data_IF_892015441502
#
_entry.id   IF_892015441502
#
_cell.length_a   1.000
_cell.length_b   1.000
_cell.length_c   1.000
_cell.angle_alpha   90.00
_cell.angle_beta   90.00
_cell.angle_gamma   90.00
#
_symmetry.space_group_name_H-M   'P 1'
#
loop_
_entity.id
_entity.type
_entity.pdbx_description
1 polymer ?
#
# COMPACT_ATOMS: atom_id res chain seq x y z
N UNK A 1 -22.64 39.05 2.45
CA UNK A 1 -21.14 38.96 1.96
C UNK A 1 -21.02 37.55 1.82
N UNK A 2 -21.34 36.27 1.46
CA UNK A 2 -21.11 35.17 1.73
C UNK A 2 -19.55 34.83 1.08
N UNK A 3 -18.52 34.44 2.04
CA UNK A 3 -17.62 33.61 1.74
C UNK A 3 -17.38 32.78 0.82
N UNK A 4 -17.38 33.09 -0.60
CA UNK A 4 -17.08 31.99 -1.39
C UNK A 4 -15.97 31.52 -1.26
N UNK A 5 -16.03 30.28 -0.40
CA UNK A 5 -15.05 29.54 -0.12
C UNK A 5 -14.40 28.52 -1.28
N UNK A 6 -13.59 29.66 -2.25
CA UNK A 6 -12.89 28.38 -3.48
C UNK A 6 -12.11 27.56 -3.34
N UNK A 7 -12.75 26.44 -3.04
CA UNK A 7 -12.07 25.15 -2.78
C UNK A 7 -13.26 24.23 -3.25
N UNK A 8 -12.41 23.08 -3.56
CA UNK A 8 -12.94 21.50 -4.50
C UNK A 8 -13.12 21.22 -3.05
N UNK A 9 -14.35 20.68 -2.99
CA UNK A 9 -14.98 19.70 -2.15
C UNK A 9 -14.95 18.32 -2.45
N UNK A 10 -14.88 17.47 -1.69
CA UNK A 10 -14.42 16.11 -2.21
C UNK A 10 -15.02 15.07 -1.60
N UNK A 11 -16.36 14.53 -1.74
CA UNK A 11 -17.43 13.73 -0.94
C UNK A 11 -16.67 12.35 -0.70
N UNK A 12 -17.02 11.60 0.41
CA UNK A 12 -16.25 9.92 0.70
C UNK A 12 -17.17 9.75 1.00
N UNK A 13 -16.89 8.18 0.49
CA UNK A 13 -18.20 7.02 0.93
C UNK A 13 -18.38 6.85 2.31
N UNK A 14 -17.52 7.06 3.18
CA UNK A 14 -17.39 6.45 4.37
C UNK A 14 -17.37 7.87 4.99
N UNK A 15 -17.80 9.28 4.60
CA UNK A 15 -17.70 10.30 5.65
C UNK A 15 -18.32 11.10 4.79
N UNK A 16 -19.40 11.99 5.76
CA UNK A 16 -20.95 13.22 5.54
C UNK A 16 -19.78 14.24 5.05
N UNK A 17 -18.51 14.32 5.74
CA UNK A 17 -17.46 15.74 5.83
C UNK A 17 -17.17 15.60 4.39
N UNK A 18 -17.11 16.78 3.62
CA UNK A 18 -16.00 16.73 2.53
C UNK A 18 -14.53 17.21 2.49
N UNK A 19 -13.55 16.22 2.12
CA UNK A 19 -12.08 16.96 1.95
C UNK A 19 -11.84 17.77 0.95
N UNK A 20 -11.77 19.06 1.68
CA UNK A 20 -11.84 20.53 1.27
C UNK A 20 -10.10 20.94 0.66
N UNK A 21 -10.10 20.95 -0.53
CA UNK A 21 -8.89 21.34 -1.47
C UNK A 21 -8.93 22.64 -1.87
N UNK A 22 -7.63 23.32 -1.40
CA UNK A 22 -7.73 24.76 -2.25
C UNK A 22 -6.62 25.10 -2.51
N UNK A 23 -5.76 24.64 -3.07
CA UNK A 23 -4.34 24.29 -3.93
C UNK A 23 -4.07 23.75 -4.95
N UNK A 24 -4.52 24.92 -5.39
CA UNK A 24 -4.57 25.26 -7.18
C UNK A 24 -3.49 23.90 -7.89
N UNK A 25 -2.10 24.28 -7.59
CA UNK A 25 -1.40 23.39 -8.21
C UNK A 25 -1.45 21.86 -7.80
N UNK A 26 -2.08 21.34 -6.77
CA UNK A 26 -2.64 20.15 -6.63
C UNK A 26 -3.70 19.64 -7.11
N UNK A 27 -4.51 20.48 -7.52
CA UNK A 27 -5.47 19.84 -7.94
C UNK A 27 -4.75 19.94 -10.00
N UNK A 28 -3.90 20.94 -10.45
CA UNK A 28 -3.44 20.99 -11.07
C UNK A 28 -2.32 19.66 -11.46
N UNK A 29 -1.70 19.11 -10.45
CA UNK A 29 -1.01 17.90 -10.40
C UNK A 29 -1.99 17.14 -10.40
N UNK A 30 -2.60 16.57 -10.69
CA UNK A 30 -4.14 15.28 -10.43
C UNK A 30 -4.60 15.28 -11.73
N UNK A 31 -4.05 14.96 -12.60
CA UNK A 31 -5.46 14.46 -13.93
C UNK A 31 -6.60 14.80 -14.06
N UNK A 32 -7.32 13.96 -13.46
CA UNK A 32 -8.54 13.81 -13.02
C UNK A 32 -9.35 14.75 -12.24
N UNK A 33 -8.67 15.51 -11.30
CA UNK A 33 -8.83 16.71 -10.62
C UNK A 33 -9.11 17.60 -11.77
N UNK A 34 -7.60 17.88 -12.32
CA UNK A 34 -7.65 18.88 -13.12
C UNK A 34 -8.68 18.60 -14.46
N UNK A 35 -8.97 17.33 -14.55
CA UNK A 35 -10.32 17.37 -15.79
C UNK A 35 -11.53 18.16 -15.60
N UNK A 36 -12.04 17.23 -14.01
CA UNK A 36 -13.16 17.59 -13.80
C UNK A 36 -13.26 18.94 -13.61
N UNK A 37 -12.42 19.66 -12.68
CA UNK A 37 -12.59 21.10 -12.60
C UNK A 37 -12.92 22.26 -13.93
N UNK A 38 -11.83 21.57 -14.65
CA UNK A 38 -11.93 22.45 -16.21
C UNK A 38 -13.15 22.00 -16.53
N UNK A 39 -13.95 21.08 -16.92
CA UNK A 39 -15.55 21.05 -17.19
C UNK A 39 -16.14 21.20 -16.97
N UNK A 40 -16.24 21.77 -15.73
CA UNK A 40 -16.97 22.99 -14.45
C UNK A 40 -16.56 24.11 -14.63
N UNK A 41 -15.41 24.98 -14.52
CA UNK A 41 -15.47 25.81 -15.09
C UNK A 41 -13.81 26.30 -15.80
N UNK A 42 -13.65 26.44 -17.02
CA UNK A 42 -12.40 26.37 -17.84
C UNK A 42 -11.48 27.50 -17.45
N UNK A 43 -11.68 28.67 -16.78
CA UNK A 43 -11.25 29.66 -15.95
C UNK A 43 -10.44 29.16 -14.33
N UNK A 44 -10.61 27.91 -13.67
CA UNK A 44 -10.62 27.82 -12.53
C UNK A 44 -8.83 28.41 -12.15
N UNK A 45 -7.93 28.11 -12.95
CA UNK A 45 -6.82 28.49 -12.30
C UNK A 45 -6.38 30.08 -12.31
N UNK A 46 -7.60 31.17 -12.75
CA UNK A 46 -7.55 32.01 -12.27
C UNK A 46 -8.58 32.66 -11.52
N UNK A 47 -9.77 32.02 -11.63
CA UNK A 47 -10.61 32.11 -10.84
C UNK A 47 -10.88 31.57 -9.04
N UNK A 48 -10.33 30.63 -9.43
CA UNK A 48 -10.19 29.93 -8.29
C UNK A 48 -11.66 28.71 -8.42
N UNK A 49 -12.05 27.93 -7.21
CA UNK A 49 -12.68 26.86 -7.65
C UNK A 49 -13.97 27.04 -7.58
N UNK A 50 -14.97 26.99 -8.64
CA UNK A 50 -16.18 27.42 -8.91
C UNK A 50 -16.96 26.43 -9.37
N UNK A 51 -17.58 25.40 -8.71
CA UNK A 51 -17.67 24.01 -8.69
C UNK A 51 -19.70 23.86 -8.78
N UNK A 52 -20.17 23.35 -9.95
CA UNK A 52 -22.07 23.59 -9.77
C UNK A 52 -21.89 21.98 -9.03
N UNK A 53 -21.17 20.85 -9.60
CA UNK A 53 -21.43 19.65 -9.14
C UNK A 53 -20.76 19.43 -8.17
N UNK A 54 -20.73 18.49 -6.86
CA UNK A 54 -19.80 17.98 -6.15
C UNK A 54 -18.92 16.79 -6.62
N UNK A 55 -17.28 16.79 -6.26
CA UNK A 55 -17.07 15.71 -7.10
C UNK A 55 -17.37 14.55 -5.64
N UNK A 56 -17.55 13.69 -5.87
CA UNK A 56 -18.22 11.93 -5.20
C UNK A 56 -16.95 11.37 -5.47
N UNK A 57 -16.07 10.54 -5.02
CA UNK A 57 -15.45 9.27 -4.81
C UNK A 57 -15.71 7.81 -4.27
N UNK A 58 -15.84 6.94 -5.01
CA UNK A 58 -15.91 5.43 -4.31
C UNK A 58 -15.20 5.35 -3.18
N UNK A 59 -14.34 5.86 -2.42
CA UNK A 59 -13.09 5.89 -1.81
C UNK A 59 -13.19 6.09 -0.48
N UNK A 60 -12.60 6.02 0.48
CA UNK A 60 -12.33 6.37 2.10
C UNK A 60 -11.80 7.59 2.01
N UNK A 61 -12.20 8.64 2.72
CA UNK A 61 -11.66 9.65 3.56
C UNK A 61 -10.14 9.38 3.59
N UNK A 62 -9.61 8.81 4.43
CA UNK A 62 -8.19 8.10 4.71
C UNK A 62 -7.50 7.92 3.11
N UNK A 63 -8.12 7.45 2.43
CA UNK A 63 -7.10 7.23 1.01
C UNK A 63 -7.30 8.14 -0.22
N UNK A 64 -8.38 9.37 0.31
CA UNK A 64 -8.66 10.45 -0.85
C UNK A 64 -7.26 11.41 0.13
N UNK A 65 -6.86 11.78 1.55
CA UNK A 65 -6.63 12.40 2.00
C UNK A 65 -5.05 11.78 1.62
N UNK A 66 -4.66 10.19 2.17
CA UNK A 66 -3.38 10.01 1.68
C UNK A 66 -2.62 10.10 0.21
N UNK A 67 -3.64 10.07 -0.85
CA UNK A 67 -3.05 10.63 -2.01
C UNK A 67 -2.89 12.33 -2.50
N UNK A 68 -3.53 12.84 -1.97
CA UNK A 68 -3.30 14.93 -1.81
C UNK A 68 -2.09 15.21 -0.88
N UNK A 69 -2.06 13.97 -0.16
CA UNK A 69 -0.58 14.68 1.09
C UNK A 69 0.31 13.82 0.30
N UNK A 70 0.54 12.53 -0.17
CA UNK A 70 2.26 11.96 -0.79
C UNK A 70 2.11 12.38 -2.19
N UNK A 71 0.84 12.86 -3.05
CA UNK A 71 0.98 12.69 -4.67
C UNK A 71 2.65 13.73 -5.29
N UNK A 72 2.35 14.79 -4.24
CA UNK A 72 3.92 15.43 -4.76
C UNK A 72 5.23 15.07 -4.63
N UNK A 73 5.55 14.05 -3.92
CA UNK A 73 6.54 13.37 -2.95
C UNK A 73 7.22 12.41 -3.37
N UNK A 74 5.90 11.28 -4.26
CA UNK A 74 6.37 9.81 -4.39
C UNK A 74 6.73 10.13 -5.55
N UNK A 75 7.97 9.47 -5.97
CA UNK A 75 8.50 9.18 -7.11
C UNK A 75 8.35 7.57 -7.51
N UNK A 76 8.34 7.12 -8.72
CA UNK A 76 8.01 6.43 -9.51
C UNK A 76 9.27 4.84 -9.21
N UNK A 77 9.65 3.99 -8.95
CA UNK A 77 10.44 3.49 -8.65
C UNK A 77 11.73 2.83 -9.95
N UNK A 78 12.36 3.08 -10.15
CA UNK A 78 13.61 3.11 -11.20
C UNK A 78 13.69 1.40 -11.95
N UNK A 79 13.73 0.55 -10.38
CA UNK A 79 13.57 -0.80 -10.35
C UNK A 79 12.74 -1.36 -9.39
N UNK A 80 12.26 -2.77 -8.91
CA UNK A 80 11.95 -4.04 -8.46
C UNK A 80 12.14 -3.59 -6.84
N UNK A 81 13.79 -2.99 -6.95
CA UNK A 81 14.04 -3.02 -5.56
C UNK A 81 14.27 -2.13 -4.39
N UNK A 82 13.23 -0.97 -4.78
CA UNK A 82 13.15 0.13 -3.78
C UNK A 82 12.40 -0.51 -2.60
N UNK A 83 12.84 -1.41 -1.73
CA UNK A 83 12.17 -1.71 -0.60
C UNK A 83 12.01 -0.83 0.53
N UNK A 84 11.20 -0.07 1.21
CA UNK A 84 11.34 0.83 2.13
C UNK A 84 10.99 1.93 1.83
N UNK A 85 10.87 2.43 0.47
CA UNK A 85 10.98 4.14 0.29
C UNK A 85 9.36 4.80 0.21
N UNK A 86 8.28 4.07 0.93
CA UNK A 86 6.95 4.59 0.79
C UNK A 86 6.75 3.88 2.77
N UNK A 87 7.30 4.43 3.44
CA UNK A 87 7.23 4.29 4.61
C UNK A 87 5.65 4.51 4.95
N UNK A 88 4.76 5.61 4.65
CA UNK A 88 3.62 5.89 5.23
C UNK A 88 2.49 5.19 4.34
N UNK A 89 3.08 4.02 3.46
CA UNK A 89 2.22 3.42 2.72
C UNK A 89 2.30 2.13 2.88
N UNK A 90 4.01 1.51 3.55
CA UNK A 90 3.62 0.54 4.65
C UNK A 90 3.14 0.23 5.62
N UNK A 91 2.25 1.87 6.75
CA UNK A 91 1.51 1.52 7.58
C UNK A 91 0.19 1.59 7.34
N UNK A 92 -0.01 1.10 6.13
CA UNK A 92 -1.38 1.13 5.61
C UNK A 92 -1.76 -0.07 5.42
N UNK A 93 -3.05 -0.69 5.98
CA UNK A 93 -3.61 -1.68 5.41
C UNK A 93 -3.51 -2.31 3.84
N UNK A 94 -3.87 -3.53 3.72
CA UNK A 94 -3.52 -3.96 1.81
C UNK A 94 -5.00 -3.86 1.66
N UNK A 95 -5.71 -3.14 2.49
CA UNK A 95 -7.40 -2.64 1.57
C UNK A 95 -7.28 -1.42 1.11
N UNK A 96 -6.61 -0.66 2.48
CA UNK A 96 -6.21 1.15 1.61
C UNK A 96 -5.59 1.15 0.86
N UNK A 97 -4.52 0.06 0.94
CA UNK A 97 -3.47 0.64 -0.69
C UNK A 97 -4.23 -0.15 -1.50
N UNK A 98 -5.31 -0.95 -1.67
CA UNK A 98 -5.65 -1.17 -3.21
C UNK A 98 -6.81 -0.15 -3.51
N UNK A 99 -7.48 0.55 -2.07
CA UNK A 99 -8.33 1.59 -2.58
C UNK A 99 -7.81 2.86 -3.02
N UNK A 100 -6.50 3.03 -2.63
CA UNK A 100 -5.52 4.34 -3.09
C UNK A 100 -5.06 4.12 -4.43
N UNK A 101 -4.69 2.79 -4.60
CA UNK A 101 -4.50 2.60 -6.11
C UNK A 101 -5.32 2.51 -7.19
N UNK A 102 -6.88 1.82 -6.45
CA UNK A 102 -7.89 2.56 -7.87
C UNK A 102 -7.94 4.04 -7.84
N UNK A 103 -7.99 4.52 -6.72
CA UNK A 103 -8.37 6.27 -6.90
C UNK A 103 -7.36 6.43 -7.77
N UNK A 104 -5.96 6.49 -7.28
CA UNK A 104 -4.93 6.97 -8.35
C UNK A 104 -4.88 6.28 -9.85
N UNK A 105 -5.56 4.82 -9.60
CA UNK A 105 -5.36 4.54 -11.51
C UNK A 105 -7.02 5.81 -12.17
N UNK A 106 -7.77 5.96 -11.17
CA UNK A 106 -9.34 6.60 -11.15
C UNK A 106 -8.87 7.97 -11.86
N UNK A 107 -7.94 8.69 -10.99
CA UNK A 107 -7.63 9.99 -11.46
C UNK A 107 -6.63 10.12 -12.44
N UNK A 108 -5.64 9.07 -12.65
CA UNK A 108 -4.72 9.06 -13.61
C UNK A 108 -3.44 9.29 -13.31
N UNK A 109 -3.24 9.45 -12.17
CA UNK A 109 -1.96 9.28 -11.51
C UNK A 109 -1.04 7.81 -11.43
N UNK A 110 -1.00 7.93 -12.78
CA UNK A 110 -0.19 6.24 -13.07
C UNK A 110 1.05 6.28 -12.71
N UNK A 111 2.16 7.13 -12.15
CA UNK A 111 3.34 7.09 -11.35
C UNK A 111 2.65 7.23 -10.24
N UNK A 112 2.34 7.48 -9.23
CA UNK A 112 1.76 7.49 -8.08
C UNK A 112 1.36 6.40 -8.11
N UNK A 113 0.32 5.93 -8.99
CA UNK A 113 -0.02 3.97 -8.93
C UNK A 113 0.62 3.09 -8.74
N UNK A 114 2.20 3.22 -9.75
CA UNK A 114 2.77 2.75 -9.64
C UNK A 114 4.03 2.49 -8.18
N UNK A 115 3.95 3.35 -7.33
CA UNK A 115 4.81 3.61 -6.14
C UNK A 115 4.00 2.73 -5.50
N UNK A 116 2.20 2.81 -5.17
CA UNK A 116 1.58 2.47 -4.10
C UNK A 116 1.99 0.39 -4.65
N UNK A 117 1.69 0.58 -6.10
CA UNK A 117 1.85 -1.32 -6.25
C UNK A 117 3.64 -1.76 -5.44
N UNK A 118 4.67 -1.16 -5.76
CA UNK A 118 5.73 -1.50 -5.17
C UNK A 118 5.79 -1.09 -3.57
N UNK A 119 5.06 -0.88 -2.89
CA UNK A 119 4.44 -0.82 -1.88
C UNK A 119 3.65 -1.74 -1.34
N UNK A 120 2.80 -2.84 -1.95
CA UNK A 120 1.83 -3.73 -1.87
C UNK A 120 2.98 -4.72 -2.35
N UNK A 121 3.93 -4.87 -3.22
CA UNK A 121 4.90 -6.15 -3.10
C UNK A 121 5.52 -6.20 -2.22
N UNK A 122 6.50 -4.61 -1.50
CA UNK A 122 7.21 -5.12 -0.54
C UNK A 122 6.62 -5.68 0.91
N UNK A 123 5.54 -5.29 1.34
CA UNK A 123 4.89 -6.13 1.72
C UNK A 123 4.57 -7.07 1.93
N UNK A 124 4.14 -7.54 0.65
CA UNK A 124 3.70 -9.15 0.55
C UNK A 124 4.75 -9.96 0.84
N UNK A 125 6.17 -9.73 0.35
CA UNK A 125 7.26 -10.06 0.39
C UNK A 125 7.52 -10.24 1.85
N UNK A 126 7.50 -9.30 2.42
CA UNK A 126 7.68 -8.99 4.07
C UNK A 126 7.04 -10.25 4.87
N UNK A 127 5.88 -10.08 4.84
CA UNK A 127 4.95 -10.84 5.57
C UNK A 127 5.32 -12.36 5.01
N UNK A 128 5.24 -12.50 3.93
CA UNK A 128 5.78 -14.13 3.71
C UNK A 128 6.88 -15.01 4.57
N UNK A 129 8.11 -13.62 4.56
CA UNK A 129 9.44 -14.22 5.09
C UNK A 129 8.86 -14.00 7.00
N UNK A 130 8.12 -13.29 7.21
CA UNK A 130 8.01 -13.09 8.79
C UNK A 130 6.94 -14.36 9.06
N UNK A 131 5.96 -15.39 8.08
CA UNK A 131 5.04 -16.13 8.58
C UNK A 131 6.13 -17.26 7.93
N UNK A 132 7.21 -17.57 7.39
CA UNK A 132 8.42 -18.60 7.08
C UNK A 132 9.36 -18.63 8.61
N UNK A 133 9.80 -17.56 8.85
CA UNK A 133 10.67 -17.17 10.46
C UNK A 133 9.45 -18.23 11.38
N UNK A 134 8.28 -17.76 11.60
CA UNK A 134 7.18 -18.31 12.55
C UNK A 134 7.49 -20.17 12.50
N UNK A 135 7.90 -21.05 11.75
CA UNK A 135 7.63 -22.20 11.34
C UNK A 135 8.67 -22.78 11.98
N UNK A 136 10.06 -21.92 11.71
CA UNK A 136 11.29 -22.31 12.21
C UNK A 136 11.73 -22.75 13.81
N UNK A 137 10.74 -22.77 14.26
CA UNK A 137 10.83 -23.40 15.92
C UNK A 137 10.44 -24.49 16.80
N UNK A 138 10.87 -25.60 15.83
CA UNK A 138 10.45 -26.50 15.96
C UNK A 138 11.16 -26.43 16.81
N UNK A 139 10.59 -27.06 17.98
CA UNK A 139 11.79 -27.77 19.43
C UNK A 139 12.52 -28.67 19.09
N UNK A 140 14.24 -28.29 18.75
CA UNK A 140 14.98 -29.38 18.69
C UNK A 140 14.68 -29.91 20.83
N UNK A 141 14.10 -31.30 20.26
CA UNK A 141 13.88 -32.23 21.28
C UNK A 141 14.73 -32.90 21.57
N UNK A 142 15.13 -32.78 23.64
CA UNK A 142 16.09 -33.18 24.36
C UNK A 142 16.88 -34.39 23.67
N UNK A 143 18.01 -34.46 23.64
CA UNK A 143 18.93 -35.12 23.04
C UNK A 143 19.10 -36.21 24.12
N UNK A 144 17.79 -37.68 24.05
CA UNK A 144 18.22 -38.24 24.98
C UNK A 144 19.72 -39.14 24.88
N UNK A 145 20.21 -39.30 26.48
CA UNK A 145 21.66 -39.84 26.30
C UNK A 145 21.03 -40.89 26.61
N UNK A 146 21.86 -41.72 24.96
CA UNK A 146 22.56 -42.94 24.90
C UNK A 146 23.66 -43.57 25.49
N UNK A 147 22.57 -44.36 26.72
CA UNK A 147 24.02 -45.01 27.75
C UNK A 147 24.79 -46.25 27.03
N UNK A 148 26.01 -45.76 26.44
CA UNK A 148 26.57 -47.38 26.24
C UNK A 148 27.50 -47.92 27.51
N UNK A 149 26.14 -49.05 27.45
CA UNK A 149 26.58 -49.96 28.50
C UNK A 149 27.18 -50.89 27.82
N UNK A 150 28.37 -50.90 27.92
CA UNK A 150 29.37 -52.09 27.68
C UNK A 150 29.25 -53.31 28.40
N UNK A 151 28.77 -54.07 27.52
CA UNK A 151 28.88 -55.91 27.81
C UNK A 151 28.06 -56.37 26.59
N UNK A 152 27.97 -56.93 25.45
CA UNK A 152 28.80 -58.38 25.13
C UNK A 152 29.06 -58.84 23.93
N UNK A 153 30.29 -59.67 23.60
CA UNK A 153 31.05 -59.93 23.09
C UNK A 153 30.45 -60.98 22.30
N UNK A 154 29.96 -61.23 21.31
CA UNK A 154 29.66 -62.97 20.45
C UNK A 154 30.76 -62.40 19.25
N UNK A 155 31.51 -62.65 18.57
CA UNK A 155 32.17 -63.18 17.66
C UNK A 155 31.48 -64.94 16.85
N UNK A 156 31.26 -64.58 15.58
CA UNK A 156 31.87 -65.75 14.85
C UNK A 156 30.48 -66.55 14.28
N UNK A 157 30.30 -67.14 12.92
CA UNK A 157 29.29 -67.86 12.42
C UNK A 157 29.16 -67.34 11.40
N UNK A 158 29.95 -67.90 10.09
CA UNK A 158 29.28 -68.30 8.43
C UNK A 158 28.49 -69.14 8.34
N UNK A 159 27.36 -68.73 7.85
CA UNK A 159 26.78 -69.68 6.89
C UNK A 159 26.16 -68.92 5.53
N UNK A 160 25.94 -69.91 4.22
CA UNK A 160 25.81 -69.69 3.24
C UNK A 160 24.07 -70.31 2.79
N UNK A 161 23.91 -70.28 1.59
CA UNK A 161 22.66 -70.67 1.05
C UNK A 161 21.59 -69.92 1.24
N UNK A 162 20.45 -69.49 0.12
CA UNK A 162 20.42 -70.09 -1.39
C UNK A 162 20.44 -68.84 -2.03
#
# INVERSE_FOLDING_TARGET
MTCDTKALLIFCEDDENSVVVRERDLVGMIPGLKKFVTSQDPNWEHNGFVMTTPLTVPASKRSVKFLLENIRWYTPPENDSQNGRYCEANDMSMSELSQILELAIHWECYDFAACISAAMKYRSEKNEVEGTVEIINVEMGEHDKVDWDDNDVIYGGHENWI
#
